data_IF_653170491707
#
_entry.id   IF_653170491707
#
_cell.length_a   1.000
_cell.length_b   1.000
_cell.length_c   1.000
_cell.angle_alpha   90.00
_cell.angle_beta   90.00
_cell.angle_gamma   90.00
#
_symmetry.space_group_name_H-M   'P 1'
#
loop_
_entity.id
_entity.type
_entity.pdbx_description
1 polymer ?
#
# COMPACT_ATOMS: atom_id res chain seq x y z
N UNK A 1 -57.38 21.36 35.88
CA UNK A 1 -56.99 21.66 34.09
C UNK A 1 -55.88 22.74 33.99
N UNK A 2 -54.15 22.41 34.24
CA UNK A 2 -53.40 21.75 33.13
C UNK A 2 -53.62 22.85 31.78
N UNK A 3 -52.36 23.06 31.71
CA UNK A 3 -50.69 23.02 31.89
C UNK A 3 -50.18 24.33 30.86
N UNK A 4 -48.70 24.29 31.43
CA UNK A 4 -47.47 25.03 31.06
C UNK A 4 -47.02 25.15 29.70
N UNK A 5 -46.60 25.92 29.17
CA UNK A 5 -46.21 25.48 28.04
C UNK A 5 -44.64 25.20 27.86
N UNK A 6 -44.49 24.40 26.95
CA UNK A 6 -43.13 24.10 26.51
C UNK A 6 -41.77 24.70 26.30
N UNK A 7 -41.25 24.65 27.39
CA UNK A 7 -39.41 25.03 27.19
C UNK A 7 -38.11 23.99 27.31
N UNK A 8 -38.66 22.63 27.34
CA UNK A 8 -37.20 21.97 27.44
C UNK A 8 -36.98 20.92 26.75
N UNK A 9 -37.09 21.10 25.14
CA UNK A 9 -37.01 19.81 24.37
C UNK A 9 -35.96 20.35 23.34
N UNK A 10 -35.11 20.82 23.55
CA UNK A 10 -33.65 21.56 22.87
C UNK A 10 -32.49 21.47 22.69
N UNK A 11 -32.32 21.07 24.49
CA UNK A 11 -31.21 20.76 25.11
C UNK A 11 -30.77 19.06 24.49
N UNK A 12 -31.33 18.02 24.65
CA UNK A 12 -30.75 16.80 25.07
C UNK A 12 -30.86 15.93 23.87
N UNK A 13 -30.93 16.42 22.37
CA UNK A 13 -30.53 15.94 21.22
C UNK A 13 -29.30 16.41 21.01
N UNK A 14 -28.41 17.24 21.27
CA UNK A 14 -27.13 17.63 20.64
C UNK A 14 -26.17 16.97 21.76
N UNK A 15 -26.64 15.91 22.47
CA UNK A 15 -25.70 15.30 23.50
C UNK A 15 -24.99 13.88 22.95
N UNK A 16 -26.91 13.36 23.07
CA UNK A 16 -26.54 11.96 22.20
C UNK A 16 -25.61 11.09 21.19
N UNK A 17 -26.08 12.41 19.85
CA UNK A 17 -25.12 12.15 18.75
C UNK A 17 -23.40 11.85 18.83
N UNK A 18 -23.14 12.53 20.11
CA UNK A 18 -21.62 12.95 20.32
C UNK A 18 -21.14 11.52 20.75
N UNK A 19 -22.16 10.78 21.59
CA UNK A 19 -21.51 9.47 22.63
C UNK A 19 -21.42 8.57 21.51
N UNK A 20 -22.46 8.25 20.30
CA UNK A 20 -22.49 6.71 19.51
C UNK A 20 -21.46 6.86 18.51
N UNK A 21 -20.97 8.57 18.25
CA UNK A 21 -19.74 8.59 17.44
C UNK A 21 -18.28 8.08 17.87
N UNK A 22 -18.43 8.36 19.28
CA UNK A 22 -16.70 7.86 19.72
C UNK A 22 -17.04 6.86 20.18
N UNK A 23 -18.67 5.95 20.31
CA UNK A 23 -18.09 4.48 20.65
C UNK A 23 -17.72 3.79 19.15
N UNK A 24 -18.21 4.09 18.07
CA UNK A 24 -17.67 3.86 16.66
C UNK A 24 -16.17 4.16 16.55
N UNK A 25 -15.67 4.53 17.16
CA UNK A 25 -13.87 5.38 16.81
C UNK A 25 -12.85 4.50 17.54
N UNK A 26 -13.67 3.53 18.63
CA UNK A 26 -12.92 2.81 19.91
C UNK A 26 -12.62 1.68 19.12
N UNK A 27 -13.42 0.82 18.24
CA UNK A 27 -12.59 -0.11 17.69
C UNK A 27 -12.54 -1.00 16.51
N UNK A 28 -11.41 0.02 16.11
CA UNK A 28 -10.84 -0.04 14.56
C UNK A 28 -9.59 0.00 15.46
N UNK A 29 -8.98 -0.52 16.31
CA UNK A 29 -7.31 -0.65 15.94
C UNK A 29 -7.50 -2.19 15.65
N UNK A 30 -6.92 -2.80 14.46
CA UNK A 30 -6.98 -3.68 13.59
C UNK A 30 -5.67 -4.66 14.02
N UNK A 31 -5.33 -5.50 14.69
CA UNK A 31 -4.38 -6.32 14.85
C UNK A 31 -5.28 -7.59 14.01
N UNK A 32 -5.14 -8.28 12.74
CA UNK A 32 -5.07 -9.34 11.94
C UNK A 32 -4.25 -10.32 11.90
N UNK A 33 -5.05 -11.47 12.42
CA UNK A 33 -4.13 -12.62 12.70
C UNK A 33 -4.89 -13.65 11.96
N UNK A 34 -4.25 -14.67 11.57
CA UNK A 34 -4.50 -15.64 10.03
C UNK A 34 -3.59 -16.78 10.61
N UNK A 35 -4.42 -18.07 9.90
CA UNK A 35 -4.06 -19.69 10.94
C UNK A 35 -4.66 -20.42 9.51
N UNK A 36 -4.04 -21.05 8.18
CA UNK A 36 -5.17 -22.08 7.65
C UNK A 36 -5.60 -22.83 8.13
N UNK A 37 -6.66 -22.62 7.77
CA UNK A 37 -7.76 -23.39 8.32
C UNK A 37 -8.65 -23.80 9.95
N UNK A 38 -8.02 -22.63 9.99
CA UNK A 38 -8.65 -21.82 11.97
C UNK A 38 -9.70 -20.60 11.60
N UNK A 39 -10.88 -20.36 12.48
CA UNK A 39 -11.93 -19.90 12.49
C UNK A 39 -11.88 -18.77 13.48
N UNK A 40 -12.51 -17.95 13.44
CA UNK A 40 -12.78 -16.55 14.15
C UNK A 40 -12.44 -17.12 15.46
N UNK A 41 -13.43 -18.48 15.80
CA UNK A 41 -13.33 -18.75 17.32
C UNK A 41 -12.00 -19.47 17.99
N UNK A 42 -11.55 -19.31 17.12
CA UNK A 42 -9.85 -20.41 17.35
C UNK A 42 -9.17 -19.32 17.36
N UNK A 43 -9.01 -18.16 16.62
CA UNK A 43 -8.52 -16.60 16.44
C UNK A 43 -8.96 -16.06 18.13
N UNK A 44 -10.02 -16.01 18.52
CA UNK A 44 -10.01 -15.69 19.86
C UNK A 44 -9.87 -16.29 21.64
N UNK A 45 -10.50 -17.96 20.92
CA UNK A 45 -9.63 -18.89 22.26
C UNK A 45 -8.05 -18.46 22.13
N UNK A 46 -7.38 -18.85 20.87
CA UNK A 46 -5.87 -18.54 21.05
C UNK A 46 -5.53 -16.79 21.62
N UNK A 47 -6.03 -15.78 21.33
CA UNK A 47 -5.80 -14.66 22.03
C UNK A 47 -5.87 -15.12 23.50
N UNK A 48 -7.41 -15.12 23.97
CA UNK A 48 -7.13 -15.40 25.48
C UNK A 48 -5.96 -16.12 26.18
N UNK A 49 -5.63 -17.19 25.74
CA UNK A 49 -4.50 -18.16 25.96
C UNK A 49 -3.63 -17.62 26.21
N UNK A 50 -3.01 -16.52 25.25
CA UNK A 50 -1.74 -15.61 25.54
C UNK A 50 -1.80 -14.68 26.22
N UNK A 51 -2.86 -14.17 26.31
CA UNK A 51 -3.71 -13.14 27.65
C UNK A 51 -3.45 -13.68 28.59
N UNK A 52 -3.26 -14.48 28.66
CA UNK A 52 -3.93 -15.05 30.22
C UNK A 52 -2.23 -15.18 31.39
N UNK A 53 -1.57 -14.98 30.31
CA UNK A 53 0.09 -14.85 30.69
C UNK A 53 1.27 -14.06 30.46
N UNK A 54 0.27 -13.14 29.43
CA UNK A 54 1.27 -12.00 28.91
C UNK A 54 1.53 -10.55 29.55
N UNK A 55 2.99 -9.96 29.81
CA UNK A 55 3.22 -8.58 30.63
C UNK A 55 3.03 -7.74 29.30
N UNK A 56 2.79 -7.94 28.14
CA UNK A 56 2.63 -6.76 27.07
C UNK A 56 2.34 -7.22 25.79
N UNK A 57 1.97 -6.13 25.01
CA UNK A 57 1.14 -6.64 23.41
C UNK A 57 2.17 -7.48 22.95
N UNK A 58 3.42 -7.32 22.80
CA UNK A 58 4.55 -8.03 22.34
C UNK A 58 4.87 -8.75 22.56
N UNK A 59 4.42 -9.75 23.68
CA UNK A 59 4.52 -10.82 24.70
C UNK A 59 3.30 -11.92 24.17
N UNK A 60 2.18 -11.13 24.00
CA UNK A 60 0.96 -11.46 23.37
C UNK A 60 1.32 -12.08 21.54
N UNK A 61 1.83 -11.29 21.03
CA UNK A 61 2.14 -11.39 19.15
C UNK A 61 3.07 -12.56 19.62
N UNK A 62 4.25 -12.50 20.36
CA UNK A 62 5.18 -13.78 20.30
C UNK A 62 4.60 -14.98 20.74
N UNK A 63 3.79 -14.92 21.62
CA UNK A 63 2.83 -16.65 21.80
C UNK A 63 1.60 -16.91 20.65
N UNK A 64 1.23 -15.70 20.13
CA UNK A 64 0.32 -16.42 18.68
C UNK A 64 0.86 -16.45 18.29
N UNK A 65 2.28 -15.73 17.25
CA UNK A 65 3.24 -16.48 16.25
C UNK A 65 4.21 -17.81 16.71
N UNK A 66 4.19 -18.32 17.53
CA UNK A 66 4.71 -19.39 18.02
C UNK A 66 3.59 -20.56 18.00
N UNK A 67 2.40 -20.19 18.24
CA UNK A 67 1.13 -20.97 18.16
C UNK A 67 0.53 -21.07 16.41
N UNK A 68 1.28 -20.42 15.22
CA UNK A 68 1.80 -20.57 13.91
C UNK A 68 0.65 -19.26 13.48
N UNK A 69 0.31 -18.26 14.24
CA UNK A 69 -0.51 -17.16 13.52
C UNK A 69 -0.07 -15.84 13.05
N UNK A 70 -0.13 -15.92 11.73
CA UNK A 70 0.20 -14.59 11.19
C UNK A 70 0.00 -13.35 11.77
N UNK A 71 0.56 -12.70 12.50
CA UNK A 71 -0.17 -11.41 13.11
C UNK A 71 0.42 -10.45 12.21
N UNK A 72 -0.69 -9.47 12.12
CA UNK A 72 -0.44 -7.96 10.62
C UNK A 72 -1.08 -7.02 11.67
N UNK A 73 -0.50 -6.18 12.29
CA UNK A 73 -0.68 -5.04 12.57
C UNK A 73 -1.25 -3.85 12.09
N UNK A 74 -2.31 -3.92 11.81
CA UNK A 74 -2.49 -2.51 10.82
C UNK A 74 -2.79 -1.09 11.41
N UNK A 75 -2.44 -1.05 12.83
CA UNK A 75 -1.74 -0.07 13.52
C UNK A 75 -0.33 0.59 12.96
N UNK A 76 0.41 -0.50 12.72
CA UNK A 76 1.48 0.29 12.32
C UNK A 76 1.65 0.26 10.94
N UNK A 77 0.84 0.47 9.94
CA UNK A 77 0.23 0.22 8.62
C UNK A 77 0.07 2.19 8.82
N UNK A 78 1.04 3.35 8.96
CA UNK A 78 0.58 4.46 8.72
C UNK A 78 -0.42 4.45 7.63
N UNK A 79 -1.46 5.66 7.51
CA UNK A 79 -1.87 5.63 6.57
C UNK A 79 -1.51 6.35 5.75
N UNK A 80 -1.23 6.14 3.98
CA UNK A 80 -0.35 6.53 3.03
C UNK A 80 -0.73 8.20 2.24
N UNK A 81 -1.26 8.90 3.81
CA UNK A 81 -1.46 10.26 3.37
C UNK A 81 -0.18 11.17 3.56
N UNK A 82 0.62 10.95 4.21
CA UNK A 82 1.59 11.70 4.50
C UNK A 82 3.50 11.14 4.08
N UNK A 83 3.33 10.74 3.26
CA UNK A 83 4.43 10.04 2.64
C UNK A 83 4.47 9.57 1.35
N UNK A 84 4.95 10.50 0.45
CA UNK A 84 4.59 10.64 -1.26
C UNK A 84 5.06 8.99 -1.63
N UNK A 85 4.20 7.83 -2.30
CA UNK A 85 4.43 6.57 -2.80
C UNK A 85 5.06 6.93 -4.24
N UNK A 86 5.74 7.83 -4.44
CA UNK A 86 6.59 8.03 -6.23
C UNK A 86 8.13 7.39 -5.34
N UNK A 87 8.63 7.42 -3.87
CA UNK A 87 9.70 7.71 -3.78
C UNK A 87 10.25 6.19 -3.19
N UNK A 88 9.13 5.29 -2.66
CA UNK A 88 9.40 3.56 -1.99
C UNK A 88 9.99 3.02 -3.61
N UNK A 89 10.39 2.85 -4.21
CA UNK A 89 11.02 2.71 -5.38
C UNK A 89 12.10 3.12 -6.32
N UNK A 90 12.88 4.26 -5.16
CA UNK A 90 14.14 5.11 -5.93
C UNK A 90 15.26 3.86 -4.70
N UNK A 91 14.81 3.25 -4.13
CA UNK A 91 15.63 3.21 -3.37
C UNK A 91 15.78 1.50 -2.97
N UNK A 92 15.49 1.12 -4.05
CA UNK A 92 16.25 -0.23 -4.07
C UNK A 92 17.45 -0.15 -5.41
N UNK A 93 19.11 0.14 -4.99
CA UNK A 93 20.20 0.11 -6.06
C UNK A 93 20.01 -1.50 -6.85
N UNK A 94 20.00 -0.91 -7.92
CA UNK A 94 20.27 -1.94 -9.08
C UNK A 94 21.42 -2.81 -9.31
N UNK A 95 22.08 -3.44 -8.26
CA UNK A 95 23.09 -4.43 -8.08
C UNK A 95 22.45 -6.04 -7.58
N UNK A 96 20.78 -6.17 -7.76
CA UNK A 96 20.74 -7.26 -8.02
C UNK A 96 20.24 -7.66 -9.22
N UNK A 97 20.42 -7.35 -10.27
CA UNK A 97 20.36 -7.59 -11.96
C UNK A 97 21.53 -8.77 -11.83
N UNK A 98 22.69 -8.37 -11.62
CA UNK A 98 23.53 -9.52 -11.83
C UNK A 98 24.12 -10.44 -10.80
N UNK A 99 23.19 -11.00 -10.18
CA UNK A 99 23.54 -12.76 -9.64
C UNK A 99 22.75 -13.53 -10.36
N UNK A 100 22.02 -13.36 -11.29
CA UNK A 100 21.45 -14.65 -12.55
C UNK A 100 22.37 -14.81 -13.34
N UNK A 101 23.35 -14.30 -13.69
CA UNK A 101 24.33 -14.45 -14.47
C UNK A 101 25.64 -14.98 -14.28
N UNK A 102 25.93 -15.78 -13.60
CA UNK A 102 26.99 -16.58 -13.23
C UNK A 102 26.87 -17.94 -13.03
N UNK A 103 26.67 -18.76 -13.67
CA UNK A 103 27.36 -20.13 -13.81
C UNK A 103 27.72 -20.76 -14.79
N UNK A 104 29.05 -20.05 -15.04
CA UNK A 104 29.88 -20.99 -16.31
C UNK A 104 31.18 -20.61 -16.31
N UNK A 105 32.12 -21.41 -16.17
CA UNK A 105 33.30 -20.82 -15.58
C UNK A 105 34.67 -20.53 -16.70
N UNK A 106 35.38 -20.09 -16.51
CA UNK A 106 36.33 -19.01 -16.99
C UNK A 106 37.40 -19.21 -17.88
N UNK A 107 37.61 -18.27 -19.05
CA UNK A 107 38.55 -17.86 -19.51
C UNK A 107 38.58 -16.61 -20.07
N UNK A 108 40.16 -15.93 -19.29
CA UNK A 108 40.79 -14.60 -18.61
C UNK A 108 41.26 -14.62 -20.36
N UNK A 109 42.08 -13.10 -20.34
CA UNK A 109 41.47 -11.78 -20.07
C UNK A 109 41.85 -10.86 -21.19
N UNK A 110 41.41 -9.82 -21.23
CA UNK A 110 41.36 -8.38 -22.17
C UNK A 110 40.93 -7.28 -21.86
N UNK A 111 41.57 -6.28 -21.24
CA UNK A 111 41.28 -5.00 -21.54
C UNK A 111 40.15 -4.33 -20.37
N UNK A 112 40.21 -4.36 -19.14
CA UNK A 112 39.05 -3.47 -18.37
C UNK A 112 38.94 -1.93 -19.29
N UNK A 113 38.17 -1.14 -19.26
CA UNK A 113 37.61 -0.07 -18.42
C UNK A 113 36.84 0.22 -17.72
N UNK A 114 37.31 -0.06 -16.29
CA UNK A 114 37.06 0.53 -15.37
C UNK A 114 36.06 1.99 -15.78
N UNK A 115 34.73 2.16 -15.89
CA UNK A 115 33.94 3.46 -15.63
C UNK A 115 32.69 3.22 -15.14
N UNK A 116 33.02 3.68 -14.03
CA UNK A 116 31.37 4.12 -13.44
C UNK A 116 30.19 3.69 -13.17
N UNK A 117 29.92 2.94 -11.89
CA UNK A 117 28.41 3.42 -11.69
C UNK A 117 27.90 4.48 -11.47
N UNK A 118 27.44 4.93 -12.35
CA UNK A 118 26.37 6.11 -12.43
C UNK A 118 25.38 5.99 -11.11
N UNK A 119 25.18 6.36 -10.33
CA UNK A 119 24.08 6.42 -9.92
C UNK A 119 23.16 7.83 -10.30
N UNK A 120 22.51 7.15 -11.42
CA UNK A 120 21.97 7.86 -12.52
C UNK A 120 20.18 7.81 -11.79
N UNK A 121 20.20 9.07 -11.72
CA UNK A 121 18.77 9.95 -10.98
C UNK A 121 17.67 9.41 -12.12
N UNK A 122 16.77 9.00 -11.19
CA UNK A 122 15.91 8.41 -12.42
C UNK A 122 15.32 9.49 -13.62
N UNK A 123 15.33 8.56 -14.70
CA UNK A 123 14.68 9.30 -15.70
C UNK A 123 13.12 9.41 -15.86
N UNK A 124 13.27 9.79 -16.47
CA UNK A 124 11.76 10.14 -16.74
C UNK A 124 11.27 9.54 -17.97
N UNK A 125 12.04 8.78 -18.90
CA UNK A 125 11.45 7.70 -19.87
C UNK A 125 11.90 6.19 -19.16
N UNK A 126 12.60 6.00 -18.00
CA UNK A 126 12.60 4.79 -16.93
C UNK A 126 11.41 3.90 -17.52
N UNK A 127 11.20 2.64 -17.56
CA UNK A 127 10.09 1.81 -18.21
C UNK A 127 9.93 0.92 -16.70
N UNK A 128 8.32 0.62 -16.83
CA UNK A 128 8.21 -0.34 -15.72
C UNK A 128 6.79 -1.45 -16.17
N UNK A 129 6.27 -2.55 -15.56
CA UNK A 129 5.62 -3.21 -16.22
C UNK A 129 4.23 -3.16 -14.97
N UNK A 130 3.39 -2.63 -15.34
CA UNK A 130 2.19 -2.63 -14.68
C UNK A 130 0.87 -3.55 -15.21
N UNK A 131 0.79 -4.62 -14.21
CA UNK A 131 -0.35 -5.35 -14.54
C UNK A 131 -1.45 -4.68 -14.22
N UNK A 132 -1.97 -3.41 -13.39
CA UNK A 132 -3.36 -3.20 -13.20
C UNK A 132 -3.40 -1.84 -13.19
N UNK A 133 -4.68 -1.31 -13.53
CA UNK A 133 -4.69 0.12 -12.74
C UNK A 133 -6.36 0.05 -11.86
N UNK A 134 -5.84 1.80 -11.11
CA UNK A 134 -7.30 1.55 -10.30
C UNK A 134 -7.29 3.20 -9.75
N UNK A 135 -8.79 3.39 -9.90
CA UNK A 135 -9.29 4.97 -9.62
C UNK A 135 -10.11 4.70 -9.68
N UNK A 136 -11.05 5.56 -8.10
CA UNK A 136 -12.48 5.26 -7.07
C UNK A 136 -13.51 5.76 -8.57
N UNK A 137 -14.43 5.06 -8.92
CA UNK A 137 -15.77 5.47 -9.72
C UNK A 137 -14.99 5.38 -11.13
N UNK A 138 -13.96 5.24 -11.08
CA UNK A 138 -13.50 4.95 -12.83
C UNK A 138 -12.77 3.67 -13.66
N UNK A 139 -13.27 3.31 -14.26
CA UNK A 139 -13.22 2.70 -15.42
C UNK A 139 -11.70 2.57 -16.42
N UNK A 140 -12.12 1.41 -17.66
CA UNK A 140 -11.38 1.18 -19.00
C UNK A 140 -11.47 2.45 -19.77
N UNK A 141 -12.48 3.08 -19.92
CA UNK A 141 -12.40 4.30 -21.16
C UNK A 141 -11.53 5.50 -20.41
N UNK A 142 -11.94 5.72 -18.88
CA UNK A 142 -11.76 6.85 -18.27
C UNK A 142 -9.71 6.45 -18.05
N UNK A 143 -9.74 5.47 -17.99
CA UNK A 143 -7.97 4.79 -17.92
C UNK A 143 -7.43 5.32 -19.14
N UNK A 144 -7.99 4.82 -20.28
CA UNK A 144 -7.42 5.16 -21.53
C UNK A 144 -7.42 6.95 -21.98
N UNK A 145 -8.63 7.76 -21.91
CA UNK A 145 -8.55 9.09 -21.73
C UNK A 145 -7.30 9.55 -21.09
N UNK A 146 -7.73 9.26 -19.67
CA UNK A 146 -6.52 9.98 -18.87
C UNK A 146 -4.99 9.37 -19.56
N UNK A 147 -4.53 8.42 -19.85
CA UNK A 147 -3.50 8.14 -20.39
C UNK A 147 -3.02 9.22 -21.74
N UNK A 148 -4.40 8.80 -22.82
CA UNK A 148 -4.06 9.99 -24.22
C UNK A 148 -3.71 11.39 -23.17
N UNK A 149 -4.80 12.29 -22.33
CA UNK A 149 -4.14 13.04 -21.69
C UNK A 149 -2.84 13.02 -21.37
N UNK A 150 -1.92 12.06 -20.71
CA UNK A 150 -0.56 12.48 -20.13
C UNK A 150 0.18 12.23 -21.68
N UNK A 151 -0.06 11.22 -22.51
CA UNK A 151 0.82 11.15 -23.77
C UNK A 151 0.73 12.79 -24.23
N UNK A 152 -0.37 13.35 -24.45
CA UNK A 152 -0.08 14.30 -24.92
C UNK A 152 0.32 15.54 -24.76
N UNK A 153 0.26 15.41 -22.97
CA UNK A 153 1.49 16.45 -22.72
C UNK A 153 2.85 16.51 -22.17
N UNK A 154 2.89 14.81 -22.59
CA UNK A 154 4.34 14.67 -22.38
C UNK A 154 5.37 14.10 -23.66
N UNK A 155 4.23 14.21 -24.37
CA UNK A 155 4.62 13.61 -26.15
C UNK A 155 4.95 11.98 -26.19
N UNK A 156 5.13 11.55 -27.44
CA UNK A 156 4.83 10.17 -27.91
C UNK A 156 6.06 9.26 -27.12
N UNK A 157 7.04 10.06 -26.95
CA UNK A 157 8.24 9.15 -26.00
C UNK A 157 7.55 8.51 -24.75
N UNK A 158 6.62 8.81 -24.20
CA UNK A 158 6.00 8.52 -22.76
C UNK A 158 4.85 7.53 -23.27
N UNK A 159 4.41 7.43 -24.55
CA UNK A 159 2.79 6.10 -24.76
C UNK A 159 3.45 4.93 -24.51
N UNK A 160 2.63 4.44 -23.77
CA UNK A 160 2.55 3.08 -22.91
C UNK A 160 2.10 1.96 -24.30
N UNK A 161 3.11 1.23 -24.22
CA UNK A 161 3.12 -0.25 -24.56
C UNK A 161 2.30 -1.43 -24.08
N UNK A 162 0.96 -1.54 -24.65
CA UNK A 162 0.24 -2.22 -24.47
C UNK A 162 0.58 -3.29 -24.37
N UNK A 163 0.83 -3.81 -25.57
CA UNK A 163 1.67 -5.49 -26.03
C UNK A 163 2.52 -6.08 -24.36
N UNK A 164 3.33 -5.15 -24.23
CA UNK A 164 4.09 -5.92 -22.93
C UNK A 164 3.45 -5.34 -21.82
N UNK A 165 2.83 -4.39 -21.80
CA UNK A 165 1.92 -3.51 -20.70
C UNK A 165 3.36 -3.05 -19.47
N UNK A 166 4.07 -1.54 -20.65
CA UNK A 166 4.66 -1.10 -20.40
C UNK A 166 5.26 0.51 -20.12
N UNK A 167 4.96 0.83 -19.08
CA UNK A 167 5.01 2.71 -19.25
C UNK A 167 5.84 3.45 -18.86
N UNK A 168 6.33 4.24 -18.71
CA UNK A 168 7.64 5.24 -18.85
C UNK A 168 6.71 6.09 -17.16
N UNK A 169 8.22 6.36 -16.46
CA UNK A 169 8.52 7.33 -15.29
C UNK A 169 7.47 8.51 -15.10
N UNK A 170 7.63 9.01 -16.38
CA UNK A 170 6.54 10.17 -16.78
C UNK A 170 5.46 9.91 -16.77
N UNK A 171 4.75 8.81 -17.39
CA UNK A 171 3.62 8.85 -17.72
C UNK A 171 3.08 8.10 -16.25
N UNK A 172 3.76 7.39 -15.66
CA UNK A 172 3.29 6.95 -14.17
C UNK A 172 3.07 8.15 -12.68
N UNK A 173 4.00 8.86 -13.25
CA UNK A 173 3.88 10.51 -12.71
C UNK A 173 2.47 11.30 -12.61
N UNK A 174 2.21 11.30 -14.29
CA UNK A 174 1.39 12.06 -14.72
C UNK A 174 -0.28 11.50 -14.20
N UNK A 175 -0.12 10.09 -14.67
CA UNK A 175 -1.21 9.09 -13.93
C UNK A 175 -1.69 9.65 -12.35
N UNK A 176 -0.66 9.37 -11.92
CA UNK A 176 -0.68 9.78 -10.01
C UNK A 176 -1.26 10.89 -10.05
N UNK A 177 -1.09 12.22 -10.38
CA UNK A 177 -1.78 13.56 -10.53
C UNK A 177 -3.45 13.42 -10.93
N UNK A 178 -3.53 12.46 -11.33
CA UNK A 178 -4.98 12.04 -12.07
C UNK A 178 -5.62 11.51 -11.32
N UNK A 179 -5.04 11.08 -9.92
CA UNK A 179 -5.54 10.33 -9.32
C UNK A 179 -5.51 8.42 -9.28
N UNK A 180 -5.26 8.10 -10.36
CA UNK A 180 -4.75 6.79 -10.93
C UNK A 180 -3.30 6.08 -9.92
N UNK A 181 -3.71 4.76 -9.85
CA UNK A 181 -2.84 3.90 -9.07
C UNK A 181 -2.13 2.85 -10.16
N UNK A 182 -1.36 2.24 -10.29
CA UNK A 182 -0.51 1.34 -10.87
C UNK A 182 -0.05 0.10 -9.78
N UNK A 183 -1.00 -1.29 -10.47
CA UNK A 183 -0.10 -2.25 -9.90
C UNK A 183 1.23 -2.74 -10.58
N UNK A 184 2.41 -2.61 -9.75
CA UNK A 184 3.47 -3.35 -10.43
C UNK A 184 3.38 -4.87 -10.62
N UNK A 185 3.96 -5.52 -12.05
CA UNK A 185 4.10 -7.01 -12.11
C UNK A 185 5.22 -7.31 -11.23
N UNK A 186 5.41 -8.08 -10.93
CA UNK A 186 6.57 -8.99 -10.13
C UNK A 186 7.50 -9.65 -11.65
#
# INVERSE_FOLDING_TARGET
MNTLPNLARNRFIRSGCSLLLAALLMNGCGELAYKRGASAGDLEAAKKSCQANASDAAAIEKCMADKGWAIQNLDKMEPLDEADPVIEAIALPSNQRIENAASLPPAAPAASPAAVAVNKAPDMLDTFKVSSWWKTGSGAASLQADTDACVARLGDAHRPNTQTQRVTRGLLLCMKDKGWSGLRAK
#
